data_IF_627149378420
#
_entry.id   IF_627149378420
#
_cell.length_a   1.000
_cell.length_b   1.000
_cell.length_c   1.000
_cell.angle_alpha   90.00
_cell.angle_beta   90.00
_cell.angle_gamma   90.00
#
_symmetry.space_group_name_H-M   'P 1'
#
loop_
_entity.id
_entity.type
_entity.pdbx_description
1 polymer ?
#
# COMPACT_ATOMS: atom_id res chain seq x y z
N UNK A 1 -1.37 27.15 -5.34
CA UNK A 1 -1.62 26.93 -3.94
C UNK A 1 -0.87 25.37 -3.90
N UNK A 2 0.02 24.78 -3.94
CA UNK A 2 0.91 23.63 -4.08
C UNK A 2 -0.13 22.78 -2.79
N UNK A 3 -1.07 21.89 -3.81
CA UNK A 3 -2.09 20.85 -2.87
C UNK A 3 -0.65 19.38 -2.54
N UNK A 4 -0.27 19.57 -1.38
CA UNK A 4 0.39 19.09 -0.40
C UNK A 4 -0.31 17.60 -0.90
N UNK A 5 -0.06 16.59 -1.69
CA UNK A 5 -0.29 14.97 -1.80
C UNK A 5 0.19 14.68 -0.76
N UNK A 6 -1.04 14.54 0.35
CA UNK A 6 -0.61 13.96 1.52
C UNK A 6 -1.02 12.62 0.93
N UNK A 7 -0.51 11.80 1.10
CA UNK A 7 -1.11 10.03 1.06
C UNK A 7 -1.41 9.58 2.07
N UNK A 8 -2.55 8.69 2.72
CA UNK A 8 -3.00 8.60 3.79
C UNK A 8 -1.98 7.52 4.45
N UNK A 9 -2.16 7.92 5.92
CA UNK A 9 -1.54 7.01 6.88
C UNK A 9 -0.78 5.72 6.48
N UNK A 10 -0.15 5.11 6.95
CA UNK A 10 0.15 3.26 6.79
C UNK A 10 -1.04 2.81 7.32
N UNK A 11 -1.16 2.77 8.11
CA UNK A 11 -2.31 1.88 8.99
C UNK A 11 -3.22 1.74 8.03
N UNK A 12 -3.71 3.00 7.70
CA UNK A 12 -4.99 2.88 6.65
C UNK A 12 -4.62 2.39 5.39
N UNK A 13 -3.35 2.49 4.61
CA UNK A 13 -3.03 2.11 3.30
C UNK A 13 -3.39 0.62 3.61
N UNK A 14 -2.28 -0.06 4.74
CA UNK A 14 -2.52 -1.24 5.46
C UNK A 14 -3.81 -2.39 5.16
N UNK A 15 -4.88 -1.23 6.25
CA UNK A 15 -6.29 -1.96 6.20
C UNK A 15 -6.91 -1.92 4.45
N UNK A 16 -6.64 -1.11 3.64
CA UNK A 16 -7.70 -0.76 2.62
C UNK A 16 -6.78 -2.14 1.51
N UNK A 17 -5.16 -2.20 1.23
CA UNK A 17 -4.84 -3.48 0.94
C UNK A 17 -5.19 -4.50 1.56
N UNK A 18 -5.74 -4.87 2.75
CA UNK A 18 -5.67 -6.10 3.50
C UNK A 18 -7.56 -6.41 2.96
N UNK A 19 -8.14 -5.30 2.93
CA UNK A 19 -10.10 -5.42 2.51
C UNK A 19 -9.57 -5.62 1.03
N UNK A 20 -8.66 -5.40 -0.08
CA UNK A 20 -8.86 -5.45 -1.15
C UNK A 20 -8.21 -6.98 -1.40
N UNK A 21 -8.84 -7.75 -2.30
CA UNK A 21 -8.25 -9.13 -2.85
C UNK A 21 -7.06 -9.12 -3.59
N UNK A 22 -6.02 -9.07 -3.57
CA UNK A 22 -4.57 -9.08 -4.17
C UNK A 22 -4.52 -10.29 -4.47
N UNK A 23 -4.42 -10.58 -6.06
CA UNK A 23 -4.18 -12.04 -6.29
C UNK A 23 -3.04 -12.45 -6.15
N UNK A 24 -2.15 -11.67 -6.38
CA UNK A 24 -0.50 -12.56 -5.69
C UNK A 24 0.22 -11.97 -4.61
N UNK A 25 -0.83 -10.84 -4.07
CA UNK A 25 0.18 -9.60 -3.03
C UNK A 25 1.56 -9.39 -3.41
N UNK A 26 1.86 -9.42 -4.62
CA UNK A 26 3.42 -8.83 -5.29
C UNK A 26 3.07 -7.39 -5.22
N UNK A 27 4.87 -6.57 -5.40
CA UNK A 27 4.74 -5.50 -5.35
C UNK A 27 4.35 -4.96 -7.17
N UNK A 28 4.32 -6.10 -7.72
CA UNK A 28 3.64 -5.47 -9.21
C UNK A 28 2.05 -5.54 -9.43
N UNK A 29 1.08 -6.35 -8.62
CA UNK A 29 0.10 -6.12 -8.30
C UNK A 29 -0.05 -5.03 -7.50
N UNK A 30 0.38 -4.75 -6.65
CA UNK A 30 0.43 -3.72 -5.86
C UNK A 30 0.24 -1.95 -6.84
N UNK A 31 1.90 -2.44 -7.35
CA UNK A 31 1.66 -0.98 -8.67
C UNK A 31 0.94 -1.04 -9.59
N UNK A 32 0.18 -2.31 -10.09
CA UNK A 32 -0.63 -1.95 -11.17
C UNK A 32 -2.07 -1.30 -10.58
N UNK A 33 -2.80 -1.91 -9.38
CA UNK A 33 -3.47 -1.66 -8.38
C UNK A 33 -4.00 -0.65 -7.92
N UNK A 34 -3.17 0.24 -7.15
CA UNK A 34 -2.85 0.86 -6.02
C UNK A 34 -3.82 2.25 -6.17
N UNK A 35 -3.87 2.67 -7.38
CA UNK A 35 -4.89 3.54 -7.74
C UNK A 35 -6.74 3.19 -8.06
N UNK A 36 -6.50 1.94 -8.08
CA UNK A 36 -7.87 1.26 -7.85
C UNK A 36 -8.28 1.08 -6.46
N UNK A 37 -7.38 0.49 -6.02
CA UNK A 37 -7.44 0.37 -4.50
C UNK A 37 -7.89 2.19 -3.35
N UNK A 38 -7.23 2.71 -3.63
CA UNK A 38 -7.20 4.41 -3.46
C UNK A 38 -6.26 5.19 -4.58
N UNK A 39 -7.15 6.76 -4.65
CA UNK A 39 -6.77 7.45 -5.43
C UNK A 39 -4.70 8.32 -4.32
N UNK A 40 -4.93 8.32 -2.93
CA UNK A 40 -4.19 8.86 -2.07
C UNK A 40 -3.32 7.39 -2.18
N UNK A 41 -3.16 6.45 -2.12
CA UNK A 41 -1.91 5.59 -2.06
C UNK A 41 -0.89 6.24 -3.27
N UNK A 42 0.58 5.83 -2.24
CA UNK A 42 1.43 6.58 -3.29
C UNK A 42 1.86 4.88 -3.66
N UNK A 43 2.74 5.33 -4.98
CA UNK A 43 3.28 3.98 -5.74
C UNK A 43 4.37 3.37 -5.34
N UNK A 44 4.99 4.03 -4.08
CA UNK A 44 6.25 3.77 -3.95
C UNK A 44 5.84 3.93 -2.21
N UNK A 45 5.57 3.22 -1.23
CA UNK A 45 4.95 2.93 -0.38
C UNK A 45 6.27 2.95 0.64
N UNK A 46 7.43 2.16 0.10
CA UNK A 46 8.85 2.14 1.07
C UNK A 46 9.09 4.10 0.96
N UNK A 47 8.88 4.65 -0.08
CA UNK A 47 9.10 6.32 -0.08
C UNK A 47 8.29 7.28 0.92
N UNK A 48 7.26 6.89 1.07
CA UNK A 48 6.13 7.64 1.43
C UNK A 48 6.22 7.40 2.85
N UNK A 49 5.86 6.08 3.50
CA UNK A 49 6.18 5.75 4.67
C UNK A 49 7.76 5.14 5.31
N UNK A 50 8.61 5.96 5.15
CA UNK A 50 10.14 5.18 5.15
C UNK A 50 10.52 5.18 6.63
N UNK A 51 9.70 6.02 7.60
CA UNK A 51 10.27 5.29 8.77
C UNK A 51 9.24 4.34 9.37
N UNK A 52 7.77 3.77 8.83
CA UNK A 52 6.62 2.68 9.30
C UNK A 52 6.86 1.61 8.32
N UNK A 53 8.00 1.72 7.50
CA UNK A 53 8.06 0.96 6.48
C UNK A 53 8.65 -0.61 6.41
N UNK A 54 8.10 -1.50 6.86
CA UNK A 54 8.87 -2.99 7.47
C UNK A 54 8.40 -3.63 6.42
N UNK A 55 8.54 -3.38 5.22
CA UNK A 55 8.73 -4.16 3.93
C UNK A 55 7.57 -4.50 2.97
N UNK A 56 7.62 -5.15 2.55
CA UNK A 56 6.50 -5.41 1.42
C UNK A 56 5.44 -6.40 1.86
N UNK A 57 5.87 -7.62 2.91
CA UNK A 57 5.21 -8.53 3.27
C UNK A 57 4.77 -8.29 4.46
N UNK A 58 5.16 -7.29 4.99
CA UNK A 58 3.55 -6.53 6.02
C UNK A 58 3.01 -5.81 5.59
N UNK A 59 3.29 -4.87 4.84
CA UNK A 59 2.39 -3.92 3.90
C UNK A 59 1.65 -5.11 3.26
N UNK A 60 1.55 -5.95 2.35
CA UNK A 60 0.74 -6.15 1.18
C UNK A 60 -0.08 -7.60 2.32
N UNK A 61 0.50 -7.68 3.63
CA UNK A 61 -0.30 -8.47 4.14
C UNK A 61 -1.13 -9.67 4.14
N UNK A 62 -0.99 -10.66 2.89
CA UNK A 62 -2.16 -11.36 2.32
C UNK A 62 -1.09 -12.56 2.72
N UNK A 63 -1.76 -13.24 3.40
CA UNK A 63 -1.84 -14.49 3.65
C UNK A 63 -0.55 -15.47 3.71
N UNK A 64 -0.03 -15.71 5.09
CA UNK A 64 0.73 -16.08 5.52
C UNK A 64 0.34 -17.26 5.96
N UNK A 65 -0.37 -18.12 4.94
CA UNK A 65 -0.74 -19.41 5.04
C UNK A 65 0.81 -20.26 5.67
N UNK A 66 0.78 -21.23 6.83
CA UNK A 66 2.30 -21.63 6.94
C UNK A 66 2.81 -22.66 6.26
#
# INVERSE_FOLDING_TARGET
MRDKKTYIEYGQAVELIKGYVLPVATKLDYQISYKDIHVDLPSNPRKAYEDQWEGWNNFLKACKQG
#
